data_IF_416626897351
#
_entry.id   IF_416626897351
#
_cell.length_a   1.000
_cell.length_b   1.000
_cell.length_c   1.000
_cell.angle_alpha   90.00
_cell.angle_beta   90.00
_cell.angle_gamma   90.00
#
_symmetry.space_group_name_H-M   'P 1'
#
loop_
_entity.id
_entity.type
_entity.pdbx_description
1 polymer ?
#
# COMPACT_ATOMS: atom_id res chain seq x y z
N UNK A 1 10.91 -3.97 13.81
CA UNK A 1 10.90 -3.70 12.54
C UNK A 1 9.92 -4.89 12.42
N UNK A 2 8.28 -5.03 11.73
CA UNK A 2 8.35 -6.34 10.94
C UNK A 2 8.55 -6.40 9.89
N UNK A 3 9.05 -7.91 9.70
CA UNK A 3 9.77 -8.63 8.20
C UNK A 3 8.87 -8.26 7.40
N UNK A 4 8.94 -7.16 6.12
CA UNK A 4 8.47 -6.93 5.00
C UNK A 4 8.98 -7.46 3.94
N UNK A 5 7.81 -8.57 3.59
CA UNK A 5 8.12 -9.24 2.47
C UNK A 5 8.49 -8.68 1.08
N UNK A 6 9.69 -9.01 0.50
CA UNK A 6 10.02 -8.78 -0.56
C UNK A 6 9.19 -9.40 -2.15
N UNK A 7 8.09 -9.17 -2.68
CA UNK A 7 7.66 -9.85 -3.58
C UNK A 7 7.41 -9.01 -5.26
N UNK A 8 7.65 -9.21 -6.32
CA UNK A 8 7.52 -8.97 -7.49
C UNK A 8 6.26 -8.73 -8.08
N UNK A 9 5.64 -7.34 -7.94
CA UNK A 9 4.43 -6.95 -7.98
C UNK A 9 4.32 -6.56 -9.69
N UNK A 10 3.48 -7.37 -10.43
CA UNK A 10 3.08 -7.43 -11.64
C UNK A 10 1.81 -6.06 -11.79
N UNK A 11 1.82 -4.87 -11.87
CA UNK A 11 1.48 -3.76 -12.11
C UNK A 11 1.10 -3.24 -13.94
N UNK A 12 -0.25 -3.10 -13.91
CA UNK A 12 -0.16 -2.04 -15.68
C UNK A 12 0.51 -0.55 -15.02
N UNK A 13 1.76 -0.35 -15.87
CA UNK A 13 2.54 0.58 -16.14
C UNK A 13 2.20 2.15 -15.63
N UNK A 14 0.29 2.47 -16.24
CA UNK A 14 -0.11 3.72 -15.98
C UNK A 14 -0.56 3.61 -14.92
N UNK A 15 -1.21 2.80 -14.30
CA UNK A 15 -1.47 2.56 -12.98
C UNK A 15 -0.59 2.85 -11.82
N UNK A 16 0.46 2.54 -12.04
CA UNK A 16 2.00 2.80 -11.01
C UNK A 16 2.16 3.94 -11.66
N UNK A 17 2.31 4.79 -12.58
CA UNK A 17 2.77 6.50 -12.54
C UNK A 17 1.48 7.06 -12.34
N UNK A 18 0.43 6.58 -11.78
CA UNK A 18 -1.06 7.35 -11.31
C UNK A 18 -0.31 7.25 -9.83
N UNK A 19 0.02 5.80 -9.12
CA UNK A 19 0.25 5.79 -7.92
C UNK A 19 1.42 6.47 -7.46
N UNK A 20 2.46 6.29 -8.50
CA UNK A 20 3.54 7.45 -8.10
C UNK A 20 3.61 8.50 -8.31
N UNK A 21 2.71 9.11 -9.03
CA UNK A 21 2.36 10.76 -8.46
C UNK A 21 1.60 11.04 -7.33
N UNK A 22 0.86 9.80 -6.94
CA UNK A 22 0.27 10.24 -5.83
C UNK A 22 0.86 10.11 -4.29
N UNK A 23 1.74 9.37 -4.93
CA UNK A 23 2.36 8.95 -3.38
C UNK A 23 3.44 10.07 -3.29
N UNK A 24 4.19 10.58 -3.99
CA UNK A 24 5.09 12.02 -4.32
C UNK A 24 3.91 13.08 -3.87
N UNK A 25 2.84 13.39 -4.14
CA UNK A 25 1.73 14.35 -3.63
C UNK A 25 1.90 14.03 -1.84
N UNK A 26 1.47 13.36 -1.68
CA UNK A 26 1.70 12.87 -0.08
C UNK A 26 2.95 12.49 0.36
N UNK A 27 4.29 12.90 0.40
CA UNK A 27 4.92 12.72 0.67
C UNK A 27 5.71 11.71 1.19
N UNK A 28 5.43 10.38 0.50
CA UNK A 28 5.42 8.80 0.84
C UNK A 28 6.45 8.31 -0.73
N UNK A 29 7.05 7.35 0.07
CA UNK A 29 7.44 6.21 -1.09
C UNK A 29 6.42 5.69 -1.73
N UNK A 30 6.78 4.84 -2.84
CA UNK A 30 5.88 4.43 -3.59
C UNK A 30 5.42 3.00 -2.76
N UNK A 31 6.39 2.35 -2.93
CA UNK A 31 6.12 1.17 -1.34
C UNK A 31 5.20 1.61 -0.55
N UNK A 32 5.39 2.34 0.64
CA UNK A 32 4.78 2.90 1.08
C UNK A 32 2.96 3.27 0.92
N UNK A 33 3.39 3.73 0.15
CA UNK A 33 2.08 4.47 -0.50
C UNK A 33 0.95 3.35 -0.79
N UNK A 34 1.45 2.10 -1.76
CA UNK A 34 1.41 0.90 -1.99
C UNK A 34 0.08 0.03 -1.07
N UNK A 35 1.21 0.02 0.28
CA UNK A 35 1.17 -0.58 1.26
C UNK A 35 -0.46 -0.17 1.75
N UNK A 36 -0.26 1.23 2.07
CA UNK A 36 -1.39 2.27 2.32
C UNK A 36 -2.52 2.22 2.18
N UNK A 37 -2.68 1.76 0.60
CA UNK A 37 -3.87 1.61 -0.49
C UNK A 37 -4.18 0.41 0.20
N UNK A 38 -3.49 -0.85 -0.34
CA UNK A 38 -3.75 -1.98 0.21
C UNK A 38 -4.79 -2.55 1.63
N UNK A 39 -3.95 -1.61 2.62
CA UNK A 39 -4.75 -1.58 4.00
C UNK A 39 -5.98 -0.60 4.51
N UNK A 40 -6.11 0.21 3.42
CA UNK A 40 -7.09 0.51 3.96
C UNK A 40 -8.28 0.06 3.13
N UNK A 41 -8.14 -0.90 1.78
CA UNK A 41 -9.25 -1.27 0.85
C UNK A 41 -9.24 -2.66 1.66
N UNK A 42 -8.36 -3.04 2.61
CA UNK A 42 -8.74 -4.80 3.22
C UNK A 42 -9.47 -4.21 4.08
N UNK A 43 -9.31 -3.02 5.11
CA UNK A 43 -10.17 -2.69 6.63
C UNK A 43 -11.29 -2.56 5.60
N UNK A 44 -11.70 -1.72 4.94
CA UNK A 44 -13.00 -1.26 4.50
C UNK A 44 -13.79 -2.45 4.18
N UNK A 45 -13.04 -3.22 3.39
CA UNK A 45 -14.05 -4.92 2.93
C UNK A 45 -13.83 -5.75 4.41
N UNK A 46 -13.84 -5.27 5.35
CA UNK A 46 -13.47 -6.26 6.90
C UNK A 46 -12.54 -7.67 6.44
N UNK A 47 -11.46 -7.16 5.96
CA UNK A 47 -10.28 -8.43 5.62
C UNK A 47 -9.85 -8.29 6.01
N UNK A 48 -8.95 -6.92 6.85
CA UNK A 48 -7.85 -6.83 7.67
C UNK A 48 -8.58 -7.10 9.08
N UNK A 49 -8.76 -7.61 9.99
CA UNK A 49 -8.56 -7.40 11.90
C UNK A 49 -8.00 -6.25 12.08
N UNK A 50 -8.89 -5.31 12.69
CA UNK A 50 -7.95 -4.31 13.54
C UNK A 50 -7.17 -5.21 14.40
N UNK A 51 -5.81 -4.88 14.43
CA UNK A 51 -5.11 -5.11 15.17
C UNK A 51 -5.38 -4.85 16.53
N UNK A 52 -5.53 -5.92 17.31
CA UNK A 52 -5.49 -6.18 18.41
C UNK A 52 -4.24 -5.31 19.26
N UNK A 53 -3.70 -4.94 19.91
CA UNK A 53 -2.61 -4.49 20.15
C UNK A 53 -2.00 -3.51 19.76
N UNK A 54 -2.35 -2.35 20.17
CA UNK A 54 -1.40 -1.04 20.12
C UNK A 54 -1.67 -0.39 21.80
#
# INVERSE_FOLDING_TARGET
>A
MAKKKSFPLRIDPELHAVIEKWANDEFRSVNAHIEYLLREMAKQKGKLKKDKDA
#
